data_IF_129174315697
#
_entry.id   IF_129174315697
#
_cell.length_a   1.000
_cell.length_b   1.000
_cell.length_c   1.000
_cell.angle_alpha   90.00
_cell.angle_beta   90.00
_cell.angle_gamma   90.00
#
_symmetry.space_group_name_H-M   'P 1'
#
loop_
_entity.id
_entity.type
_entity.pdbx_description
1 polymer ?
#
# COMPACT_ATOMS: atom_id res chain seq x y z
N UNK A 1 -2.65 19.95 8.98
CA UNK A 1 -1.16 19.68 8.84
C UNK A 1 -1.81 19.20 7.33
N UNK A 2 -1.13 18.95 5.87
CA UNK A 2 -1.63 18.70 4.67
C UNK A 2 -0.84 17.32 4.89
N UNK A 3 -1.31 16.39 4.58
CA UNK A 3 -0.98 14.90 4.02
C UNK A 3 -0.62 15.00 3.06
N UNK A 4 0.11 14.34 1.97
CA UNK A 4 0.24 14.45 1.00
C UNK A 4 0.84 12.49 0.47
N UNK A 5 0.03 12.22 -0.39
CA UNK A 5 -0.29 10.96 -0.44
C UNK A 5 0.80 10.91 -1.58
N UNK A 6 1.85 10.45 -1.29
CA UNK A 6 2.99 9.95 -2.09
C UNK A 6 2.66 8.68 -2.66
N UNK A 7 2.48 8.14 -4.07
CA UNK A 7 2.81 6.65 -4.35
C UNK A 7 3.89 6.50 -5.05
N UNK A 8 4.77 5.12 -4.52
CA UNK A 8 5.55 4.67 -4.62
C UNK A 8 5.34 3.98 -6.17
N UNK A 9 5.67 4.18 -7.23
CA UNK A 9 5.68 3.64 -8.31
C UNK A 9 6.33 2.32 -8.78
N UNK A 10 7.15 1.73 -7.97
CA UNK A 10 7.64 0.37 -8.25
C UNK A 10 6.65 -0.11 -7.31
N UNK A 11 6.73 -0.33 -5.92
CA UNK A 11 5.75 -0.84 -4.95
C UNK A 11 4.93 -1.38 -5.89
N UNK A 12 4.07 -0.23 -6.10
CA UNK A 12 2.57 -0.22 -6.59
C UNK A 12 2.75 -1.51 -8.39
N UNK A 13 3.75 -1.85 -9.19
CA UNK A 13 3.88 -2.08 -10.20
C UNK A 13 4.45 -3.71 -9.45
N UNK A 14 5.06 -3.84 -8.34
CA UNK A 14 5.26 -5.24 -7.65
C UNK A 14 4.01 -5.60 -7.09
N UNK A 15 3.11 -4.76 -6.73
CA UNK A 15 1.62 -5.29 -5.71
C UNK A 15 0.54 -5.57 -6.58
N UNK A 16 0.56 -5.34 -7.92
CA UNK A 16 0.10 -5.19 -9.35
C UNK A 16 0.22 -6.84 -9.63
N UNK A 17 1.69 -6.89 -10.00
CA UNK A 17 2.22 -8.32 -10.57
C UNK A 17 1.89 -9.56 -9.22
N UNK A 18 2.32 -9.51 -7.98
CA UNK A 18 1.19 -10.29 -7.08
C UNK A 18 -0.02 -10.62 -7.03
N UNK A 19 -0.85 -9.47 -7.05
CA UNK A 19 -2.38 -9.43 -7.52
C UNK A 19 -2.38 -10.64 -8.71
N UNK A 20 -1.47 -10.05 -9.54
CA UNK A 20 -2.61 -10.69 -11.08
C UNK A 20 -1.52 -12.09 -11.03
N UNK A 21 -0.62 -12.39 -10.59
CA UNK A 21 -0.06 -14.27 -10.44
C UNK A 21 -1.34 -14.40 -9.64
N UNK A 22 -1.65 -14.05 -8.22
CA UNK A 22 -2.59 -15.12 -7.33
C UNK A 22 -3.83 -14.75 -7.67
N UNK A 23 -4.42 -14.30 -8.67
CA UNK A 23 -5.75 -14.08 -9.39
C UNK A 23 -5.56 -15.54 -10.84
N UNK A 24 -4.38 -15.00 -11.53
CA UNK A 24 -4.45 -16.56 -12.67
C UNK A 24 -4.40 -17.93 -11.72
N UNK A 25 -3.50 -17.96 -10.37
CA UNK A 25 -3.63 -18.92 -10.13
C UNK A 25 -4.58 -19.54 -9.58
N UNK A 26 -5.90 -19.05 -9.25
CA UNK A 26 -7.62 -19.23 -8.47
C UNK A 26 -7.68 -19.75 -9.60
N UNK A 27 -7.72 -18.73 -11.16
CA UNK A 27 -8.41 -19.07 -12.10
C UNK A 27 -8.10 -20.53 -12.55
N UNK A 28 -6.81 -20.63 -12.72
CA UNK A 28 -6.53 -21.89 -13.14
C UNK A 28 -7.04 -23.10 -12.54
N UNK A 29 -6.74 -22.97 -11.11
CA UNK A 29 -7.83 -24.00 -10.31
C UNK A 29 -9.53 -24.12 -10.52
N UNK A 30 -10.04 -23.62 -10.91
CA UNK A 30 -11.18 -22.95 -10.70
C UNK A 30 -11.59 -23.70 -12.43
N UNK A 31 -11.10 -23.07 -13.34
CA UNK A 31 -10.74 -23.51 -14.95
C UNK A 31 -10.91 -24.99 -15.02
N UNK A 32 -9.91 -26.07 -13.82
CA UNK A 32 -9.70 -27.65 -13.67
C UNK A 32 -10.85 -27.94 -13.23
N UNK A 33 -11.51 -27.28 -12.05
CA UNK A 33 -12.52 -28.03 -11.29
C UNK A 33 -13.59 -27.74 -11.89
N UNK A 34 -13.83 -26.71 -12.82
CA UNK A 34 -15.40 -26.01 -13.00
C UNK A 34 -16.29 -27.41 -13.82
N UNK A 35 -15.55 -28.09 -14.78
CA UNK A 35 -16.62 -29.18 -15.37
C UNK A 35 -17.00 -30.13 -14.25
N UNK A 36 -16.97 -30.51 -13.64
CA UNK A 36 -16.81 -31.21 -12.43
C UNK A 36 -17.84 -30.33 -11.39
N UNK A 37 -17.50 -29.39 -10.86
CA UNK A 37 -18.54 -28.55 -9.98
C UNK A 37 -19.92 -28.07 -10.82
N UNK A 38 -19.90 -27.59 -11.77
CA UNK A 38 -21.14 -27.35 -12.70
C UNK A 38 -21.84 -28.69 -12.93
N UNK A 39 -21.35 -29.78 -12.82
CA UNK A 39 -22.18 -30.99 -13.07
C UNK A 39 -22.80 -31.16 -11.36
N UNK A 40 -22.31 -30.76 -10.27
CA UNK A 40 -22.54 -31.39 -9.16
C UNK A 40 -23.98 -30.63 -8.69
N UNK A 41 -24.90 -31.28 -7.51
CA UNK A 41 -25.70 -30.97 -7.12
C UNK A 41 -25.28 -29.75 -6.06
N UNK A 42 -24.47 -29.92 -5.16
CA UNK A 42 -23.83 -28.72 -4.52
C UNK A 42 -22.69 -28.18 -4.89
N UNK A 43 -21.81 -27.13 -5.66
CA UNK A 43 -20.99 -26.76 -6.34
C UNK A 43 -19.71 -26.77 -5.21
N UNK A 44 -20.09 -26.08 -4.22
CA UNK A 44 -18.93 -25.38 -3.17
C UNK A 44 -18.69 -26.63 -2.56
N UNK A 45 -19.52 -27.95 -1.51
CA UNK A 45 -18.65 -28.72 -0.95
C UNK A 45 -17.84 -29.56 -1.91
N UNK A 46 -18.49 -30.03 -3.58
CA UNK A 46 -17.67 -30.54 -4.78
C UNK A 46 -16.65 -29.87 -4.55
N UNK A 47 -16.38 -28.52 -4.91
CA UNK A 47 -14.90 -27.45 -5.21
C UNK A 47 -13.99 -27.92 -3.93
N UNK A 48 -14.66 -28.05 -2.88
CA UNK A 48 -13.47 -28.14 -1.95
C UNK A 48 -13.16 -29.10 -1.53
N UNK A 49 -14.14 -30.62 -2.17
CA UNK A 49 -13.22 -31.73 -1.92
C UNK A 49 -12.37 -32.01 -3.46
N UNK A 50 -12.74 -31.64 -4.24
CA UNK A 50 -11.52 -31.17 -5.38
C UNK A 50 -10.31 -30.71 -5.45
N UNK A 51 -10.41 -29.56 -4.04
CA UNK A 51 -9.42 -29.20 -4.24
C UNK A 51 -7.70 -30.24 -3.20
N UNK A 52 -8.67 -31.33 -2.46
CA UNK A 52 -7.51 -31.94 -1.33
C UNK A 52 -7.88 -33.56 -2.66
N UNK A 53 -8.32 -33.67 -3.45
CA UNK A 53 -8.41 -35.04 -4.34
C UNK A 53 -7.52 -34.55 -5.76
N UNK A 54 -7.83 -33.58 -6.29
CA UNK A 54 -7.26 -33.28 -7.71
C UNK A 54 -5.33 -32.93 -7.03
N UNK A 55 -4.43 -33.72 -8.35
CA UNK A 55 -3.26 -33.46 -8.06
C UNK A 55 -2.92 -32.50 -9.49
N UNK A 56 -2.28 -31.90 -9.80
CA UNK A 56 -1.64 -31.11 -10.55
C UNK A 56 0.24 -31.74 -10.97
N UNK A 57 0.15 -32.50 -12.36
CA UNK A 57 1.21 -32.39 -12.59
C UNK A 57 2.15 -31.37 -13.26
N UNK A 58 3.15 -30.18 -12.33
CA UNK A 58 3.90 -29.18 -12.66
C UNK A 58 4.96 -29.69 -13.62
N UNK A 59 5.99 -30.87 -13.65
CA UNK A 59 6.91 -31.32 -14.03
C UNK A 59 6.61 -33.06 -13.66
N UNK A 60 6.82 -33.67 -15.15
CA UNK A 60 6.66 -35.43 -15.02
C UNK A 60 7.37 -35.78 -14.01
N UNK A 61 8.20 -35.44 -12.83
CA UNK A 61 8.75 -35.93 -11.63
C UNK A 61 7.33 -35.35 -10.29
N UNK A 62 7.06 -34.23 -10.59
CA UNK A 62 6.61 -33.63 -9.44
C UNK A 62 4.71 -33.19 -9.22
N UNK A 63 4.61 -34.17 -8.50
CA UNK A 63 2.59 -34.09 -8.16
C UNK A 63 2.39 -33.20 -7.08
N UNK A 64 1.44 -32.03 -7.30
CA UNK A 64 1.11 -31.40 -6.39
C UNK A 64 -0.52 -30.99 -6.27
N UNK A 65 -0.81 -31.64 -4.79
CA UNK A 65 -2.56 -31.28 -4.57
C UNK A 65 -2.47 -29.95 -5.16
N UNK A 66 -4.19 -30.01 -5.50
CA UNK A 66 -4.94 -28.24 -6.03
C UNK A 66 -4.83 -27.41 -4.94
N UNK A 67 -5.08 -27.68 -3.88
CA UNK A 67 -4.51 -27.19 -2.34
C UNK A 67 -3.20 -26.37 -2.29
N UNK A 68 -2.44 -26.63 -2.62
CA UNK A 68 -1.01 -25.87 -2.63
C UNK A 68 -1.33 -24.61 -3.87
N UNK A 69 -1.72 -24.76 -4.56
CA UNK A 69 -1.73 -23.70 -6.24
C UNK A 69 -2.98 -22.68 -5.37
N UNK A 70 -4.10 -23.17 -4.68
CA UNK A 70 -4.81 -22.12 -3.94
C UNK A 70 -3.68 -21.35 -2.65
N UNK A 71 -3.35 -22.31 -1.96
CA UNK A 71 -2.81 -21.53 -0.85
C UNK A 71 -1.55 -20.53 -1.22
N UNK A 72 -1.04 -20.63 -2.53
CA UNK A 72 0.14 -19.86 -3.14
C UNK A 72 -0.62 -18.56 -3.31
N UNK A 73 -1.88 -19.00 -3.83
CA UNK A 73 -2.74 -17.92 -4.72
C UNK A 73 -3.35 -16.81 -3.30
N UNK A 74 -3.61 -17.35 -2.66
CA UNK A 74 -4.11 -16.70 -1.55
C UNK A 74 -2.80 -16.16 -0.71
N UNK A 75 -1.83 -16.67 -0.67
CA UNK A 75 -0.41 -16.17 -0.02
C UNK A 75 0.10 -14.61 -0.66
N UNK A 76 -0.23 -14.93 -2.30
CA UNK A 76 -0.07 -13.55 -3.29
C UNK A 76 -0.73 -12.59 -3.76
N UNK A 77 -2.11 -12.84 -2.93
CA UNK A 77 -2.98 -11.73 -2.85
C UNK A 77 -2.98 -11.03 -1.79
N UNK A 78 -2.98 -11.96 -0.42
CA UNK A 78 -2.23 -11.12 0.65
C UNK A 78 -1.19 -9.98 0.97
N UNK A 79 0.05 -10.99 0.35
CA UNK A 79 1.12 -9.89 0.15
C UNK A 79 0.66 -8.80 -0.56
N UNK A 80 0.36 -9.17 -2.02
CA UNK A 80 -0.39 -7.84 -2.67
C UNK A 80 -0.84 -6.82 -2.91
N UNK A 81 -1.66 -6.66 -1.66
CA UNK A 81 -2.48 -6.26 -0.95
C UNK A 81 -1.87 -5.28 0.24
N UNK A 82 -0.94 -6.16 1.25
CA UNK A 82 -0.52 -5.32 1.70
C UNK A 82 0.88 -4.19 0.97
N UNK A 83 1.69 -4.55 0.24
CA UNK A 83 2.01 -4.15 -0.81
C UNK A 83 1.36 -2.73 -1.01
N UNK A 84 0.09 -2.65 -1.55
CA UNK A 84 -0.74 -2.04 -1.98
C UNK A 84 -0.87 -0.79 -0.91
N UNK A 85 -1.26 -1.08 0.43
CA UNK A 85 -1.34 -0.21 1.51
C UNK A 85 0.16 0.38 1.45
N UNK A 86 0.96 -0.47 1.60
CA UNK A 86 2.61 0.28 1.87
C UNK A 86 3.00 1.13 0.21
N UNK A 87 2.34 0.98 -0.66
CA UNK A 87 2.94 2.06 -1.56
C UNK A 87 2.12 3.47 -1.33
N UNK A 88 1.14 3.35 -0.35
CA UNK A 88 0.64 4.79 0.02
C UNK A 88 1.64 5.18 0.82
N UNK A 89 2.45 5.91 0.86
CA UNK A 89 3.39 6.61 2.07
C UNK A 89 2.25 7.74 1.95
N UNK A 90 2.25 7.96 3.35
CA UNK A 90 1.64 9.27 3.85
C UNK A 90 2.31 9.77 4.43
N UNK A 91 2.80 10.86 3.46
CA UNK A 91 4.10 11.55 3.81
C UNK A 91 3.45 13.30 4.40
N UNK A 92 3.51 12.95 5.54
CA UNK A 92 2.80 14.82 7.13
C UNK A 92 3.89 15.26 6.22
N UNK A 93 3.85 16.33 5.38
CA UNK A 93 4.46 17.51 4.81
C UNK A 93 4.44 18.48 6.06
N UNK A 94 5.61 19.17 6.18
CA UNK A 94 5.63 20.34 7.23
C UNK A 94 4.68 21.79 6.32
N UNK A 95 4.59 22.18 7.20
CA UNK A 95 2.99 23.37 6.88
C UNK A 95 3.76 24.46 6.02
N UNK A 96 2.94 24.74 4.92
CA UNK A 96 4.03 26.04 4.51
C UNK A 96 5.07 26.65 4.92
N UNK A 97 6.00 27.07 4.50
CA UNK A 97 7.15 27.30 5.15
C UNK A 97 6.73 29.33 5.01
N UNK A 98 6.71 29.62 5.75
CA UNK A 98 7.13 31.20 5.91
C UNK A 98 7.66 32.20 6.15
N UNK A 99 8.31 33.29 5.66
CA UNK A 99 9.76 34.05 6.21
C UNK A 99 8.84 34.96 7.11
N UNK A 100 9.12 34.78 8.56
CA UNK A 100 9.02 35.82 9.83
C UNK A 100 9.82 37.11 9.66
N UNK A 101 9.30 38.09 10.06
CA UNK A 101 10.39 39.14 10.23
C UNK A 101 10.24 39.86 11.84
N UNK A 102 11.51 39.92 12.35
CA UNK A 102 11.57 40.44 13.63
C UNK A 102 10.83 41.78 13.77
N UNK A 103 10.23 42.50 15.21
CA UNK A 103 9.41 43.24 14.58
C UNK A 103 10.96 44.68 15.28
N UNK A 104 11.56 43.85 16.07
CA UNK A 104 12.64 44.50 17.10
C UNK A 104 14.11 44.37 16.10
N UNK A 105 14.52 43.47 15.80
CA UNK A 105 16.00 43.55 15.20
C UNK A 105 15.36 43.57 13.56
N UNK A 106 14.44 43.36 12.96
CA UNK A 106 14.24 43.45 11.11
C UNK A 106 14.71 42.01 10.48
N UNK A 107 15.40 41.65 11.16
CA UNK A 107 16.02 40.41 10.42
C UNK A 107 14.94 39.15 10.03
N UNK A 108 14.59 38.92 8.95
CA UNK A 108 13.69 37.58 8.50
C UNK A 108 14.53 36.12 8.59
N UNK A 109 13.77 34.97 8.94
CA UNK A 109 13.62 33.71 9.20
C UNK A 109 12.99 33.16 8.62
N UNK A 110 12.94 31.66 8.45
CA UNK A 110 11.95 30.94 7.54
C UNK A 110 11.48 30.05 8.71
N UNK A 111 10.17 29.65 9.14
CA UNK A 111 9.83 28.71 9.64
C UNK A 111 8.05 28.14 9.71
N UNK A 112 8.01 27.41 10.23
CA UNK A 112 6.27 26.78 9.61
C UNK A 112 5.45 27.35 10.39
N UNK A 113 4.20 27.44 9.65
CA UNK A 113 3.81 28.49 9.39
C UNK A 113 2.08 29.00 10.63
N UNK A 114 2.43 28.63 11.55
CA UNK A 114 1.14 27.96 12.57
C UNK A 114 1.99 28.37 13.89
N UNK A 115 2.94 29.82 14.29
CA UNK A 115 3.23 30.16 15.42
C UNK A 115 3.05 31.22 16.07
N UNK A 116 1.98 31.40 16.24
CA UNK A 116 1.67 33.16 16.94
C UNK A 116 2.73 33.49 17.51
N UNK A 117 3.37 32.97 18.62
CA UNK A 117 4.53 33.46 19.48
C UNK A 117 6.07 32.70 19.66
N UNK A 118 6.99 33.22 18.79
CA UNK A 118 8.13 32.41 18.43
C UNK A 118 9.47 33.16 18.78
N UNK A 119 10.47 32.31 19.99
CA UNK A 119 11.78 33.16 20.20
C UNK A 119 12.50 33.19 18.77
N UNK A 120 12.71 34.66 18.51
CA UNK A 120 13.35 34.79 17.13
C UNK A 120 14.98 34.35 17.45
N UNK A 121 15.57 34.15 16.58
CA UNK A 121 16.68 33.15 16.64
C UNK A 121 18.19 34.42 16.88
N UNK A 122 17.54 35.48 16.29
CA UNK A 122 18.31 36.06 16.41
C UNK A 122 18.79 37.59 18.28
N UNK A 123 17.56 37.60 18.20
CA UNK A 123 17.32 37.84 19.74
C UNK A 123 16.95 37.67 20.49
N UNK A 124 16.80 36.41 20.44
CA UNK A 124 16.14 35.40 21.40
C UNK A 124 15.12 35.97 22.37
N UNK A 125 14.52 36.58 22.20
CA UNK A 125 13.24 37.75 22.62
C UNK A 125 12.32 36.93 21.80
N UNK A 126 10.78 36.72 22.40
CA UNK A 126 9.73 35.89 22.66
C UNK A 126 8.92 37.07 21.64
N UNK A 127 8.67 36.93 20.27
CA UNK A 127 7.61 37.96 19.74
C UNK A 127 6.42 37.23 19.00
N UNK A 128 5.71 38.67 18.74
CA UNK A 128 4.64 38.01 17.63
C UNK A 128 5.58 38.59 16.48
N UNK A 129 5.57 37.48 15.41
CA UNK A 129 6.59 37.35 14.20
C UNK A 129 5.44 38.36 12.90
N UNK A 130 5.99 39.23 12.89
CA UNK A 130 5.42 39.82 11.46
C UNK A 130 5.42 38.47 10.13
N UNK A 131 4.39 38.40 9.02
CA UNK A 131 4.85 37.75 8.27
C UNK A 131 5.10 38.61 7.04
N UNK A 132 6.72 38.37 6.80
CA UNK A 132 7.04 39.13 5.53
C UNK A 132 6.64 38.49 4.53
N UNK A 133 5.48 38.84 3.91
CA UNK A 133 4.71 38.53 2.55
C UNK A 133 6.06 38.77 1.58
N UNK A 134 6.38 37.56 0.33
CA UNK A 134 6.99 38.56 -0.75
C UNK A 134 6.36 38.96 -1.97
#
# INVERSE_FOLDING_TARGET
MKRVLRKQKPLYMLSLTFCIIGILALLTTLWKTSSQVFSSADPFSTFLSLLWIEEIVIINVVTFKLIYLVAFGDIMLILGVILWLLSRQWLVVPGKTVCYQCPFCKKKWKSTGDKALVHCPYCNQLVHPKIAEK
#
